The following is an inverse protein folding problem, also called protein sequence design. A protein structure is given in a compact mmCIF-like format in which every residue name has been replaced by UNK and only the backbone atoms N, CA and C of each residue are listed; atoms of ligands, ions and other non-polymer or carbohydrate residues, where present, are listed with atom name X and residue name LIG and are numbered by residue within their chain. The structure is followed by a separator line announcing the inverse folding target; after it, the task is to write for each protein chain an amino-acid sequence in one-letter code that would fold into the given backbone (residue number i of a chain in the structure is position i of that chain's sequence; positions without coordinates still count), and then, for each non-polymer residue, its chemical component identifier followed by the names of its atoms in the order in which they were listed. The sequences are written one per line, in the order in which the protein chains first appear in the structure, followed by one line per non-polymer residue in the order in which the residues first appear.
data_IF_290522201580
#
_entry.id   IF_290522201580
#
_cell.length_a   1.000
_cell.length_b   1.000
_cell.length_c   1.000
_cell.angle_alpha   90.00
_cell.angle_beta   90.00
_cell.angle_gamma   90.00
#
_symmetry.space_group_name_H-M   'P 1'
#
loop_
_entity.id
_entity.type
_entity.pdbx_description
1 polymer ?
#
# COMPACT_ATOMS: atom_id res chain seq x y z
N UNK A 1 39.21 -6.63 -31.21
CA UNK A 1 38.97 -8.27 -32.23
C UNK A 1 37.70 -8.14 -32.87
N UNK A 2 38.33 -8.30 -34.26
CA UNK A 2 37.62 -7.61 -35.87
C UNK A 2 37.20 -9.11 -36.16
N UNK A 3 35.65 -9.26 -35.62
CA UNK A 3 35.22 -10.23 -36.08
C UNK A 3 35.12 -10.33 -37.62
N UNK A 4 35.25 -11.55 -38.43
CA UNK A 4 35.74 -12.26 -39.39
C UNK A 4 34.40 -12.02 -40.33
N UNK A 5 33.98 -11.75 -41.51
CA UNK A 5 32.72 -11.47 -42.32
C UNK A 5 31.89 -13.01 -42.54
N UNK A 6 32.63 -14.10 -42.24
CA UNK A 6 31.80 -15.25 -41.84
C UNK A 6 30.99 -15.69 -40.24
N UNK A 7 31.61 -14.88 -39.80
CA UNK A 7 31.48 -14.75 -38.36
C UNK A 7 29.64 -14.07 -37.79
N UNK A 8 30.07 -13.02 -39.04
CA UNK A 8 28.74 -11.67 -38.87
C UNK A 8 27.83 -12.38 -39.21
N UNK A 9 27.51 -13.10 -40.80
CA UNK A 9 27.07 -14.28 -41.31
C UNK A 9 26.37 -14.92 -40.69
N UNK A 10 27.32 -15.49 -39.99
CA UNK A 10 26.34 -17.23 -38.87
C UNK A 10 25.78 -16.09 -37.68
N UNK A 11 26.30 -15.16 -37.04
CA UNK A 11 25.48 -14.72 -36.17
C UNK A 11 23.86 -14.16 -36.67
N UNK A 12 24.09 -13.26 -37.69
CA UNK A 12 23.17 -12.57 -38.43
C UNK A 12 22.13 -14.08 -38.86
N UNK A 13 22.38 -15.09 -39.11
CA UNK A 13 21.49 -16.18 -39.34
C UNK A 13 20.44 -16.75 -38.29
N UNK A 14 21.37 -16.62 -37.13
CA UNK A 14 20.82 -17.33 -35.62
C UNK A 14 20.05 -15.98 -35.07
N UNK A 15 20.17 -14.65 -35.59
CA UNK A 15 19.62 -13.51 -34.82
C UNK A 15 18.07 -13.92 -35.85
N UNK A 16 17.89 -14.22 -37.28
CA UNK A 16 16.75 -14.49 -37.95
C UNK A 16 15.75 -15.46 -37.35
N UNK A 17 16.38 -16.82 -37.16
CA UNK A 17 15.86 -17.80 -36.26
C UNK A 17 15.21 -17.43 -34.98
N UNK A 18 16.24 -16.80 -34.13
CA UNK A 18 15.80 -16.15 -32.72
C UNK A 18 14.12 -15.93 -33.30
N UNK A 19 14.46 -14.86 -34.23
CA UNK A 19 13.15 -13.78 -34.11
C UNK A 19 11.87 -14.70 -35.06
N UNK A 20 12.20 -15.70 -35.88
CA UNK A 20 10.90 -16.51 -36.30
C UNK A 20 10.52 -17.29 -35.50
N UNK A 21 11.42 -17.94 -34.10
CA UNK A 21 10.47 -18.38 -33.05
C UNK A 21 9.72 -17.35 -32.19
N UNK A 22 10.34 -16.26 -31.97
CA UNK A 22 9.54 -15.31 -31.29
C UNK A 22 8.02 -15.40 -31.79
N UNK A 23 8.17 -15.44 -33.31
CA UNK A 23 6.58 -14.69 -33.78
C UNK A 23 5.79 -16.47 -33.96
N UNK A 24 6.76 -17.41 -33.95
CA UNK A 24 5.49 -18.43 -33.53
C UNK A 24 5.64 -18.29 -32.34
N UNK A 25 6.23 -18.47 -31.24
CA UNK A 25 5.39 -18.11 -29.33
C UNK A 25 4.31 -17.20 -29.57
N UNK A 26 4.53 -15.94 -30.14
CA UNK A 26 3.65 -15.09 -30.08
C UNK A 26 2.22 -15.50 -31.04
N UNK A 27 2.07 -15.97 -31.86
CA UNK A 27 0.87 -16.66 -32.80
C UNK A 27 0.31 -17.90 -31.99
N UNK A 28 1.18 -18.94 -31.26
CA UNK A 28 0.56 -19.89 -30.86
C UNK A 28 -0.09 -18.99 -29.20
N UNK A 29 0.59 -18.19 -28.15
CA UNK A 29 -0.40 -17.49 -27.52
C UNK A 29 -1.63 -16.69 -27.93
N UNK A 30 -1.43 -15.78 -29.14
CA UNK A 30 -2.53 -15.17 -29.22
C UNK A 30 -3.52 -16.14 -30.17
N UNK A 31 -3.16 -17.37 -30.28
CA UNK A 31 -4.33 -18.55 -30.14
C UNK A 31 -5.01 -19.61 -28.92
N UNK A 32 -4.23 -18.79 -28.54
CA UNK A 32 -4.25 -19.41 -26.74
C UNK A 32 -5.51 -18.75 -25.95
N UNK A 33 -5.26 -17.47 -26.75
CA UNK A 33 -5.90 -16.29 -25.81
C UNK A 33 -7.50 -15.74 -27.29
N UNK A 34 -7.36 -16.47 -28.37
CA UNK A 34 -8.19 -16.39 -28.99
C UNK A 34 -9.29 -17.52 -28.22
N UNK A 35 -9.07 -18.79 -28.09
CA UNK A 35 -9.75 -19.78 -27.91
C UNK A 35 -10.14 -19.67 -26.41
N UNK A 36 -9.70 -18.81 -25.26
CA UNK A 36 -10.27 -18.49 -24.10
C UNK A 36 -11.30 -18.08 -23.88
N UNK A 37 -11.17 -16.69 -25.05
CA UNK A 37 -12.47 -15.33 -25.17
C UNK A 37 -13.55 -15.95 -26.12
N UNK A 38 -13.32 -17.03 -26.64
CA UNK A 38 -15.01 -17.68 -27.13
C UNK A 38 -15.73 -18.76 -26.21
N UNK A 39 -14.67 -19.11 -25.40
CA UNK A 39 -15.69 -19.86 -24.00
C UNK A 39 -16.51 -19.25 -23.23
N UNK A 40 -16.43 -17.85 -23.08
CA UNK A 40 -16.88 -17.15 -21.94
C UNK A 40 -17.69 -15.63 -22.80
N UNK A 41 -18.64 -16.58 -24.14
CA UNK A 41 -19.48 -15.37 -24.49
C UNK A 41 -20.90 -15.23 -24.43
N UNK A 42 -21.33 -14.69 -23.17
CA UNK A 42 -22.55 -14.06 -23.23
C UNK A 42 -22.43 -12.41 -22.45
N UNK A 43 -23.32 -11.52 -22.82
CA UNK A 43 -23.16 -10.44 -23.12
C UNK A 43 -22.82 -8.88 -22.34
N UNK A 44 -22.02 -8.28 -22.94
CA UNK A 44 -21.76 -6.90 -22.59
C UNK A 44 -22.38 -6.04 -21.96
N UNK A 45 -21.83 -5.57 -20.47
CA UNK A 45 -21.72 -4.05 -20.26
C UNK A 45 -20.29 -3.94 -19.89
N UNK A 46 -20.13 -2.49 -20.49
CA UNK A 46 -18.64 -1.75 -20.37
C UNK A 46 -17.79 -1.81 -19.29
N UNK A 47 -16.20 -2.37 -19.68
CA UNK A 47 -15.54 -2.62 -18.34
C UNK A 47 -14.37 -1.33 -18.96
N UNK A 48 -14.58 -0.39 -17.95
CA UNK A 48 -12.75 0.35 -17.94
C UNK A 48 -11.74 -0.31 -17.78
N UNK A 49 -10.98 -0.32 -19.25
CA UNK A 49 -9.43 -0.38 -19.19
C UNK A 49 -8.54 0.26 -18.57
N UNK A 50 -7.12 0.25 -17.72
CA UNK A 50 -6.53 -1.14 -17.56
C UNK A 50 -4.97 -0.23 -16.62
N UNK A 51 -5.26 -0.73 -15.40
CA UNK A 51 -4.17 -0.28 -14.29
C UNK A 51 -3.41 -1.13 -13.85
N UNK A 52 -2.08 -1.19 -14.47
CA UNK A 52 -0.95 -2.62 -14.22
C UNK A 52 -0.75 -2.84 -12.74
N UNK A 53 -1.19 -3.80 -12.58
CA UNK A 53 -0.92 -5.09 -11.90
C UNK A 53 -1.16 -5.92 -11.75
N UNK A 54 -0.58 -7.10 -12.06
CA UNK A 54 -1.23 -8.56 -12.18
C UNK A 54 -1.29 -8.70 -11.06
N UNK A 55 -3.07 -9.45 -11.09
CA UNK A 55 -3.37 -9.82 -9.57
C UNK A 55 -3.60 -11.64 -10.21
N UNK A 56 -3.08 -12.07 -9.99
CA UNK A 56 -3.37 -13.42 -9.52
C UNK A 56 -4.58 -14.32 -8.54
N UNK A 57 -5.59 -13.91 -8.49
CA UNK A 57 -6.01 -15.13 -7.79
C UNK A 57 -5.58 -16.50 -7.93
N UNK A 58 -5.92 -16.49 -6.33
CA UNK A 58 -5.57 -17.60 -5.26
C UNK A 58 -6.69 -18.44 -5.85
N UNK A 59 -6.53 -20.11 -6.30
CA UNK A 59 -7.19 -21.15 -6.59
C UNK A 59 -8.33 -21.53 -5.44
N UNK A 60 -8.82 -21.75 -5.48
CA UNK A 60 -10.15 -22.42 -4.51
C UNK A 60 -10.41 -23.51 -3.73
N UNK A 61 -9.25 -23.45 -2.83
CA UNK A 61 -8.97 -24.99 -2.16
C UNK A 61 -10.29 -26.09 -1.58
N UNK A 62 -11.40 -26.69 -2.34
CA UNK A 62 -11.76 -27.34 -2.03
C UNK A 62 -11.32 -28.46 -0.64
N UNK A 63 -11.29 -29.41 0.14
CA UNK A 63 -11.06 -29.88 1.11
C UNK A 63 -11.70 -30.97 1.06
N UNK A 64 -10.73 -32.35 0.60
CA UNK A 64 -11.28 -33.46 0.60
C UNK A 64 -10.67 -34.24 2.43
N UNK A 65 -11.69 -34.53 2.91
CA UNK A 65 -11.43 -35.05 5.00
C UNK A 65 -10.90 -36.75 4.46
N UNK A 66 -9.74 -36.73 5.49
CA UNK A 66 -9.81 -38.47 5.78
C UNK A 66 -8.75 -38.17 7.56
N UNK A 67 -9.67 -38.99 8.37
CA UNK A 67 -9.16 -39.19 9.52
C UNK A 67 -8.19 -39.87 10.09
N UNK A 68 -7.74 -40.11 10.87
CA UNK A 68 -6.82 -40.38 11.92
C UNK A 68 -6.31 -40.14 13.40
N UNK A 69 -6.88 -40.66 14.39
CA UNK A 69 -6.71 -40.35 15.95
C UNK A 69 -5.28 -40.78 16.01
N UNK A 70 -4.76 -39.41 17.23
CA UNK A 70 -4.27 -40.22 18.23
C UNK A 70 -3.28 -39.06 19.20
N UNK A 71 -3.96 -39.10 20.50
CA UNK A 71 -4.14 -37.98 21.72
C UNK A 71 -2.54 -38.22 22.06
N UNK A 72 -2.00 -36.56 22.38
CA UNK A 72 -1.23 -36.33 23.38
C UNK A 72 -0.89 -34.64 23.95
N UNK A 73 -2.12 -34.03 24.90
CA UNK A 73 -1.41 -33.27 25.96
C UNK A 73 -0.23 -32.35 25.30
N UNK A 74 -0.51 -31.18 24.23
CA UNK A 74 0.47 -29.95 24.81
C UNK A 74 -1.30 -28.70 24.85
N UNK A 75 -1.21 -28.00 25.63
CA UNK A 75 -2.45 -26.08 25.45
C UNK A 75 -2.40 -25.77 24.21
N UNK A 76 -2.89 -26.45 23.41
CA UNK A 76 -3.31 -26.17 21.98
C UNK A 76 -4.47 -24.45 22.07
N UNK A 77 -3.28 -23.76 22.07
CA UNK A 77 -4.34 -22.44 21.39
C UNK A 77 -4.90 -22.99 19.91
N UNK A 78 -6.35 -23.64 19.94
CA UNK A 78 -7.36 -23.68 19.37
C UNK A 78 -7.80 -22.27 18.12
N UNK A 79 -7.21 -22.76 17.02
CA UNK A 79 -7.31 -21.44 16.12
C UNK A 79 -8.91 -20.86 16.76
N UNK A 80 -9.31 -19.19 16.40
CA UNK A 80 -10.41 -18.88 16.71
C UNK A 80 -11.04 -18.00 15.55
N UNK A 81 -9.99 -18.63 14.17
CA UNK A 81 -10.39 -18.39 12.84
C UNK A 81 -11.65 -19.35 12.47
N UNK A 82 -12.46 -18.66 11.81
CA UNK A 82 -13.55 -19.68 11.20
C UNK A 82 -13.06 -20.17 9.79
N UNK A 83 -12.21 -19.00 9.29
CA UNK A 83 -11.76 -19.58 7.89
C UNK A 83 -10.64 -20.33 7.69
N UNK A 84 -9.75 -20.15 8.75
CA UNK A 84 -7.93 -21.08 8.71
C UNK A 84 -8.52 -21.52 10.20
N UNK A 85 -8.70 -22.88 10.32
CA UNK A 85 -8.56 -23.49 11.88
C UNK A 85 -7.99 -23.57 12.00
N UNK A 86 -6.25 -23.93 10.72
CA UNK A 86 -4.74 -23.92 11.26
C UNK A 86 -3.88 -22.93 11.56
N UNK A 87 -4.43 -21.98 11.59
CA UNK A 87 -3.72 -20.31 11.58
C UNK A 87 -3.52 -20.51 13.37
N UNK A 88 -2.35 -20.19 13.97
CA UNK A 88 -2.36 -19.79 14.87
C UNK A 88 -2.98 -18.37 15.84
N UNK A 89 -3.24 -18.03 16.84
CA UNK A 89 -3.56 -16.43 16.21
C UNK A 89 -2.38 -16.35 17.26
N UNK A 90 -2.00 -14.61 17.11
CA UNK A 90 -1.01 -13.57 17.26
C UNK A 90 -0.35 -13.87 18.86
N UNK A 91 0.77 -14.74 19.31
CA UNK A 91 1.12 -15.05 20.88
C UNK A 91 1.55 -13.71 21.69
N UNK A 92 0.77 -13.18 21.89
CA UNK A 92 1.00 -12.27 23.35
C UNK A 92 1.02 -12.66 24.43
N UNK A 93 1.53 -12.51 25.49
CA UNK A 93 1.91 -13.06 27.04
C UNK A 93 0.94 -11.31 27.91
N UNK A 94 1.44 -10.47 27.21
CA UNK A 94 0.88 -9.00 27.82
C UNK A 94 0.11 -7.95 26.99
N UNK A 95 -0.63 -6.61 27.74
CA UNK A 95 -1.33 -6.33 27.04
C UNK A 95 -0.88 -4.71 27.00
N UNK A 96 0.55 -4.66 27.61
CA UNK A 96 1.19 -3.44 27.93
C UNK A 96 2.81 -3.62 27.31
N UNK A 97 3.37 -2.39 26.63
CA UNK A 97 4.80 -2.64 26.18
C UNK A 97 4.95 -2.66 24.44
N UNK A 98 6.18 -2.68 24.10
CA UNK A 98 5.89 -3.49 22.71
C UNK A 98 5.86 -4.39 22.24
N UNK A 99 4.99 -4.65 21.01
CA UNK A 99 4.32 -6.09 20.56
C UNK A 99 5.54 -6.97 20.38
N UNK A 100 6.24 -6.36 19.76
CA UNK A 100 8.11 -6.42 18.84
C UNK A 100 8.57 -7.44 20.24
N UNK A 101 8.59 -6.62 20.92
CA UNK A 101 9.37 -7.49 22.02
C UNK A 101 9.13 -8.57 23.04
N UNK A 102 7.62 -9.42 22.37
CA UNK A 102 6.66 -10.26 22.46
C UNK A 102 7.22 -11.33 22.02
N UNK A 103 6.70 -10.64 20.40
CA UNK A 103 6.67 -11.45 19.50
C UNK A 103 7.94 -10.57 18.20
N UNK A 104 9.00 -11.27 18.01
CA UNK A 104 10.06 -9.73 17.37
C UNK A 104 10.25 -10.73 15.74
N UNK A 105 8.75 -11.00 14.77
CA UNK A 105 8.29 -10.66 13.48
C UNK A 105 9.44 -10.36 12.67
N UNK A 106 10.04 -9.30 12.91
CA UNK A 106 11.36 -8.60 12.13
C UNK A 106 12.80 -9.58 12.85
N UNK A 107 12.41 -10.29 13.73
CA UNK A 107 13.91 -11.21 13.39
C UNK A 107 13.59 -12.31 13.25
N UNK A 108 12.16 -12.70 12.68
CA UNK A 108 11.78 -14.36 12.15
C UNK A 108 11.89 -14.23 10.39
N UNK A 109 12.18 -15.54 10.18
CA UNK A 109 12.17 -15.82 9.14
C UNK A 109 10.05 -15.93 8.35
N UNK A 110 10.24 -14.79 8.45
CA UNK A 110 8.68 -13.99 7.68
C UNK A 110 8.87 -14.56 6.22
N UNK A 111 8.05 -16.25 5.39
CA UNK A 111 8.30 -16.36 4.24
C UNK A 111 7.10 -15.79 3.41
N UNK A 112 5.98 -15.79 3.80
CA UNK A 112 4.95 -14.74 3.00
C UNK A 112 4.05 -14.09 4.16
N UNK A 113 3.43 -12.83 3.74
CA UNK A 113 2.71 -12.20 4.52
C UNK A 113 1.32 -12.28 3.40
N UNK A 114 0.01 -12.65 3.61
CA UNK A 114 -1.03 -12.50 2.93
C UNK A 114 -2.54 -11.77 4.33
N UNK A 115 -3.33 -10.96 3.04
CA UNK A 115 -4.13 -10.29 4.02
C UNK A 115 -5.55 -10.97 3.20
N UNK A 116 -6.87 -11.70 4.13
CA UNK A 116 -7.47 -12.08 3.99
C UNK A 116 -8.30 -10.84 4.45
N UNK A 117 -9.54 -10.97 3.55
CA UNK A 117 -10.62 -9.64 3.77
C UNK A 117 -12.24 -11.30 3.57
N UNK A 118 -12.87 -10.98 4.50
CA UNK A 118 -13.56 -11.70 4.63
C UNK A 118 -14.90 -11.06 3.96
N UNK A 119 -15.76 -11.14 3.13
CA UNK A 119 -16.99 -10.88 2.27
C UNK A 119 -18.26 -11.12 2.43
N UNK A 120 -19.25 -10.56 1.81
CA UNK A 120 -20.35 -11.31 2.41
C UNK A 120 -20.80 -12.58 1.00
N UNK A 121 -19.54 -13.05 0.16
CA UNK A 121 -19.86 -13.85 -0.73
C UNK A 121 -18.38 -14.65 -0.57
N UNK A 122 -17.58 -14.50 0.12
CA UNK A 122 -16.67 -15.07 -0.04
C UNK A 122 -15.39 -14.30 0.76
N UNK A 123 -14.36 -15.28 0.91
CA UNK A 123 -13.15 -15.12 1.67
C UNK A 123 -12.41 -14.07 0.12
N UNK A 124 -11.68 -13.44 -0.05
CA UNK A 124 -10.65 -12.27 -0.53
C UNK A 124 -9.18 -12.42 -0.37
N UNK A 125 -8.37 -13.54 -1.00
CA UNK A 125 -6.61 -13.33 -0.46
C UNK A 125 -6.29 -12.49 -1.23
N UNK A 126 -5.07 -11.81 -0.98
CA UNK A 126 -4.00 -10.69 -0.93
C UNK A 126 -2.79 -10.84 -1.06
N UNK A 127 -1.95 -11.19 -1.68
CA UNK A 127 -0.58 -11.48 -1.75
C UNK A 127 0.67 -10.24 -1.35
N UNK A 128 0.63 -9.75 -0.13
CA UNK A 128 1.56 -8.52 -0.12
C UNK A 128 2.76 -8.93 -0.85
N UNK A 129 3.33 -7.93 -1.24
CA UNK A 129 4.76 -8.15 -2.16
C UNK A 129 6.11 -8.54 -1.36
N UNK A 130 7.38 -8.57 -1.33
CA UNK A 130 8.23 -9.38 -0.46
C UNK A 130 9.00 -7.43 -0.29
N UNK A 131 8.71 -6.57 -0.67
CA UNK A 131 9.76 -5.23 -0.43
C UNK A 131 8.79 -4.65 0.41
N UNK A 132 7.40 -5.03 0.80
CA UNK A 132 6.33 -4.29 1.62
C UNK A 132 6.17 -5.28 2.93
N UNK A 133 7.03 -6.37 2.92
CA UNK A 133 6.52 -6.87 4.20
C UNK A 133 6.87 -6.34 5.33
N UNK A 134 8.53 -5.69 5.21
CA UNK A 134 8.99 -4.41 6.20
C UNK A 134 8.19 -3.54 6.96
N UNK A 135 7.62 -3.25 5.83
CA UNK A 135 6.93 -2.04 6.33
C UNK A 135 5.51 -2.45 7.22
N UNK A 136 5.05 -3.64 6.92
CA UNK A 136 3.86 -4.46 7.85
C UNK A 136 4.65 -4.69 8.90
N UNK A 137 5.66 -5.51 8.47
CA UNK A 137 6.20 -6.21 9.83
C UNK A 137 6.54 -5.08 10.94
N UNK A 138 6.89 -4.11 10.62
CA UNK A 138 7.75 -2.70 11.36
C UNK A 138 6.82 -1.99 12.24
N UNK A 139 5.55 -1.84 11.53
CA UNK A 139 4.44 -1.33 11.61
C UNK A 139 3.30 -2.34 12.64
N UNK A 140 3.58 -3.25 12.71
CA UNK A 140 3.12 -4.48 13.59
C UNK A 140 3.88 -4.07 15.08
N UNK A 141 5.20 -4.20 14.78
CA UNK A 141 6.25 -4.69 16.07
C UNK A 141 6.70 -3.42 16.78
N UNK A 142 6.18 -2.29 16.25
CA UNK A 142 6.64 -0.97 16.60
C UNK A 142 5.25 -0.63 17.73
N UNK A 143 4.00 -1.57 17.74
CA UNK A 143 2.43 -1.03 18.40
C UNK A 143 2.84 -1.03 20.14
N UNK A 144 3.08 0.18 20.47
CA UNK A 144 3.44 0.45 22.13
C UNK A 144 1.75 -0.20 22.49
N UNK A 145 1.86 -1.26 22.73
CA UNK A 145 0.29 -1.79 23.36
C UNK A 145 -0.13 -0.97 24.54
N UNK A 146 0.38 -0.46 25.24
CA UNK A 146 -0.02 0.21 26.82
C UNK A 146 -0.60 1.83 26.04
N UNK A 147 0.06 2.49 24.91
CA UNK A 147 -0.49 3.62 24.52
C UNK A 147 -1.65 3.61 23.66
N UNK A 148 -1.38 2.30 22.51
CA UNK A 148 -2.76 2.33 21.29
C UNK A 148 -4.12 1.16 21.68
N UNK A 149 -4.01 0.82 23.48
CA UNK A 149 -5.01 0.22 23.68
C UNK A 149 -6.24 1.27 23.41
N UNK A 150 -7.77 0.57 23.22
CA UNK A 150 -8.90 1.23 23.19
C UNK A 150 -10.18 -0.10 23.76
N UNK A 151 -11.20 0.88 24.07
CA UNK A 151 -12.36 0.08 24.80
C UNK A 151 -13.43 0.36 24.02
N UNK A 152 -13.68 -0.78 22.57
CA UNK A 152 -13.98 -0.24 21.63
C UNK A 152 -15.44 -1.96 22.24
N UNK A 153 -17.15 -1.71 22.15
CA UNK A 153 -17.35 -2.38 21.92
C UNK A 153 -17.31 -3.76 20.86
N UNK A 154 -17.10 -4.98 20.86
CA UNK A 154 -16.60 -5.77 19.78
C UNK A 154 -18.17 -6.05 19.40
N UNK A 155 -19.27 -5.59 18.96
CA UNK A 155 -20.31 -5.87 18.60
C UNK A 155 -20.66 -4.74 17.23
N UNK A 156 -20.15 -3.86 16.58
CA UNK A 156 -20.61 -3.27 15.68
C UNK A 156 -19.62 -3.14 14.52
N UNK A 157 -18.82 -3.86 13.96
CA UNK A 157 -18.14 -3.64 13.03
C UNK A 157 -17.85 -5.05 11.92
N UNK A 158 -18.28 -5.06 10.58
CA UNK A 158 -19.14 -5.94 9.56
C UNK A 158 -17.65 -6.00 9.24
N UNK A 159 -16.58 -6.23 9.23
CA UNK A 159 -15.22 -6.56 8.03
C UNK A 159 -14.44 -7.11 8.89
N UNK A 160 -14.57 -8.74 8.87
CA UNK A 160 -13.30 -9.60 9.53
C UNK A 160 -11.75 -9.75 8.60
N UNK A 161 -10.55 -8.63 8.64
CA UNK A 161 -9.56 -8.84 7.74
C UNK A 161 -8.81 -9.42 8.55
N UNK A 162 -8.01 -10.60 8.16
CA UNK A 162 -7.15 -11.22 9.08
C UNK A 162 -5.40 -11.06 8.32
N UNK A 163 -4.72 -10.28 8.49
CA UNK A 163 -3.27 -10.48 8.52
C UNK A 163 -2.47 -11.88 8.84
N UNK A 164 -2.14 -12.38 7.97
CA UNK A 164 -1.30 -13.92 7.99
C UNK A 164 -0.05 -13.83 7.59
N UNK A 165 0.77 -14.23 8.94
CA UNK A 165 2.08 -13.94 8.69
C UNK A 165 2.45 -15.99 8.50
N UNK A 166 3.12 -15.95 7.29
CA UNK A 166 3.34 -17.58 7.08
C UNK A 166 5.21 -17.73 7.68
N UNK A 167 5.45 -18.51 8.17
CA UNK A 167 6.53 -18.98 9.00
C UNK A 167 7.04 -20.37 8.25
N UNK A 168 8.24 -20.82 8.95
CA UNK A 168 8.95 -22.22 8.61
C UNK A 168 7.81 -22.96 8.60
N UNK A 169 7.59 -23.18 10.01
CA UNK A 169 6.61 -24.58 10.08
C UNK A 169 5.05 -23.68 11.01
N UNK A 170 4.64 -22.68 10.74
CA UNK A 170 3.53 -21.90 11.55
C UNK A 170 2.56 -21.06 10.78
N UNK A 171 1.90 -20.93 10.70
CA UNK A 171 1.18 -19.56 10.44
C UNK A 171 0.41 -18.73 11.29
N UNK A 172 0.49 -17.98 11.20
CA UNK A 172 0.21 -16.83 12.73
C UNK A 172 -0.53 -16.24 11.59
N UNK A 173 -1.76 -15.49 12.87
CA UNK A 173 -2.67 -14.45 12.31
C UNK A 173 -3.06 -13.71 13.20
N UNK A 174 -3.92 -12.11 12.59
CA UNK A 174 -3.78 -11.00 13.43
C UNK A 174 -5.18 -10.51 12.97
N UNK A 175 -6.34 -10.69 13.80
CA UNK A 175 -7.92 -10.11 13.14
C UNK A 175 -7.47 -8.26 12.72
N UNK A 176 -7.97 -7.94 12.07
CA UNK A 176 -7.40 -6.23 12.01
C UNK A 176 -9.20 -6.26 11.68
N UNK A 177 -9.79 -4.65 12.13
CA UNK A 177 -10.66 -4.36 12.02
C UNK A 177 -10.70 -2.83 11.11
N UNK A 178 -11.08 -2.88 9.89
CA UNK A 178 -10.79 -1.41 8.68
C UNK A 178 -11.47 -0.41 9.08
N UNK A 179 -12.56 -0.07 10.11
CA UNK A 179 -13.61 0.89 9.97
C UNK A 179 -13.34 1.75 11.57
N UNK A 180 -12.61 0.84 12.68
CA UNK A 180 -11.91 1.40 13.05
C UNK A 180 -10.74 1.66 13.69
N UNK A 181 -9.63 1.27 12.70
CA UNK A 181 -8.24 0.82 12.25
C UNK A 181 -7.67 -0.02 13.66
N UNK A 182 -7.82 -0.83 14.02
CA UNK A 182 -7.68 -1.71 15.26
C UNK A 182 -7.01 -3.09 14.92
N UNK A 183 -5.91 -3.82 15.43
CA UNK A 183 -5.63 -4.87 15.74
C UNK A 183 -6.42 -5.69 16.78
N UNK A 184 -7.26 -7.14 16.86
CA UNK A 184 -7.48 -7.63 18.10
C UNK A 184 -6.32 -8.66 18.81
N UNK A 185 -5.89 -8.13 19.72
CA UNK A 185 -4.74 -9.22 20.24
C UNK A 185 -5.08 -9.72 21.83
N UNK A 186 -5.56 -10.88 21.87
CA UNK A 186 -5.57 -11.40 23.09
C UNK A 186 -7.40 -11.13 23.63
N UNK A 187 -8.25 -11.16 22.69
CA UNK A 187 -9.89 -10.42 22.80
C UNK A 187 -9.57 -8.67 23.14
N UNK A 188 -8.55 -7.92 23.22
CA UNK A 188 -8.44 -6.21 23.28
C UNK A 188 -7.82 -5.90 21.73
N UNK A 189 -8.38 -4.71 21.72
CA UNK A 189 -8.40 -4.15 20.65
C UNK A 189 -7.63 -2.65 20.78
N UNK A 190 -6.30 -2.64 19.88
CA UNK A 190 -5.21 -1.52 19.72
C UNK A 190 -5.20 -0.84 18.66
N UNK A 191 -4.92 0.60 18.70
CA UNK A 191 -4.87 0.92 17.19
C UNK A 191 -3.85 0.89 16.51
N UNK A 192 -3.95 0.78 15.34
CA UNK A 192 -2.83 0.38 14.26
C UNK A 192 -2.03 1.46 14.17
N UNK A 193 -0.89 1.19 13.92
CA UNK A 193 -0.35 2.38 13.01
C UNK A 193 -0.37 2.70 11.69
N UNK A 194 0.19 4.42 11.31
CA UNK A 194 0.01 4.72 10.20
C UNK A 194 0.13 3.91 8.85
N UNK A 195 1.22 3.21 8.80
CA UNK A 195 1.80 2.63 7.69
C UNK A 195 0.86 1.28 7.91
N UNK A 196 0.33 0.36 9.13
CA UNK A 196 -0.58 -0.04 9.13
C UNK A 196 -2.28 -0.19 8.42
N UNK A 197 -2.48 0.73 8.87
CA UNK A 197 -3.70 1.37 8.52
C UNK A 197 -3.66 1.95 7.02
N UNK A 198 -2.60 2.55 5.96
CA UNK A 198 -2.73 2.75 4.85
C UNK A 198 -2.46 1.55 4.16
N UNK A 199 -1.47 0.58 4.15
CA UNK A 199 -1.26 -0.37 3.27
C UNK A 199 -2.85 -1.22 3.47
N UNK A 200 -3.55 -1.47 4.63
CA UNK A 200 -4.76 -2.19 4.62
C UNK A 200 -5.98 -1.68 3.63
N UNK A 201 -5.99 -0.22 4.07
CA UNK A 201 -7.03 0.19 2.99
C UNK A 201 -6.76 0.32 1.10
N UNK A 202 -5.35 0.14 1.06
CA UNK A 202 -4.78 0.18 -0.38
C UNK A 202 -5.61 -1.43 -0.91
N UNK A 203 -5.32 -2.50 -0.22
CA UNK A 203 -5.65 -3.86 -0.55
C UNK A 203 -7.53 -3.92 -0.28
N UNK A 204 -7.57 -3.42 0.66
CA UNK A 204 -9.29 -3.52 0.99
C UNK A 204 -10.45 -2.68 1.03
N UNK A 205 -9.73 -1.77 0.44
CA UNK A 205 -10.75 -0.20 0.23
C UNK A 205 -9.75 0.51 -1.23
N UNK A 206 -8.96 0.08 -2.13
CA UNK A 206 -8.36 1.27 -3.12
C UNK A 206 -9.03 2.43 -3.39
N UNK A 207 -10.48 2.23 -3.52
CA UNK A 207 -10.90 3.55 -3.86
C UNK A 207 -11.67 4.79 -2.82
N UNK A 208 -10.65 4.33 -1.91
CA UNK A 208 -10.91 5.10 -0.45
C UNK A 208 -10.03 6.47 -0.38
N UNK A 209 -10.05 7.22 -0.34
CA UNK A 209 -8.99 8.44 0.20
C UNK A 209 -7.91 7.70 1.00
N UNK A 210 -8.12 6.75 2.09
CA UNK A 210 -6.91 6.24 2.69
C UNK A 210 -6.32 4.74 1.73
N UNK A 211 -7.13 4.29 0.75
CA UNK A 211 -6.61 3.86 -0.26
C UNK A 211 -5.75 4.22 -0.95
N UNK A 212 -6.00 5.30 -1.28
CA UNK A 212 -5.27 5.94 -2.27
C UNK A 212 -4.03 6.91 -1.65
N UNK A 213 -4.28 7.18 -0.58
CA UNK A 213 -2.55 7.52 0.41
C UNK A 213 -2.07 6.12 0.69
N UNK A 214 -2.89 5.01 0.60
CA UNK A 214 -1.70 3.69 1.23
C UNK A 214 -0.93 3.68 -0.64
N UNK A 215 -1.24 3.92 -1.66
CA UNK A 215 -1.18 3.58 -2.74
C UNK A 215 0.16 5.04 -2.98
N UNK A 216 -0.21 6.06 -2.48
CA UNK A 216 1.13 7.24 -2.19
C UNK A 216 2.43 7.01 -1.28
N UNK A 217 2.07 6.26 -0.21
CA UNK A 217 3.08 5.67 0.40
C UNK A 217 3.46 4.12 -0.50
N UNK A 218 2.62 3.45 -0.97
CA UNK A 218 3.72 2.53 -1.80
C UNK A 218 4.54 3.05 -2.85
N UNK A 219 4.19 4.17 -3.20
CA UNK A 219 5.06 5.08 -3.78
C UNK A 219 6.46 4.92 -2.73
N UNK A 220 6.60 6.09 -1.77
CA UNK A 220 7.47 6.39 -1.04
C UNK A 220 8.31 4.95 -0.41
N UNK A 221 7.76 4.15 -0.24
CA UNK A 221 8.59 2.41 -0.08
C UNK A 221 9.19 1.65 -1.30
N UNK A 222 8.64 2.26 -2.28
CA UNK A 222 9.57 1.79 -3.59
C UNK A 222 10.39 2.28 -3.84
N UNK A 223 10.75 4.00 -3.39
CA UNK A 223 11.36 4.34 -3.87
C UNK A 223 12.71 4.14 -2.40
N UNK A 224 12.47 4.23 -1.42
CA UNK A 224 13.28 4.02 -0.61
C UNK A 224 14.16 2.85 -0.60
N UNK A 225 14.19 1.50 -1.45
CA UNK A 225 14.51 0.23 -1.46
C UNK A 225 16.04 0.47 -2.96
N UNK A 226 15.79 2.23 -3.84
CA UNK A 226 16.64 2.43 -4.41
C UNK A 226 17.82 3.11 -3.80
N UNK A 227 19.43 2.92 -4.55
CA UNK A 227 19.97 3.96 -3.64
C UNK A 227 19.75 5.41 -3.45
N UNK A 228 19.74 5.98 -2.10
CA UNK A 228 18.87 7.11 -2.08
C UNK A 228 19.89 8.16 -2.93
N UNK A 229 19.04 8.98 -3.62
CA UNK A 229 19.32 10.24 -4.65
C UNK A 229 19.49 11.25 -3.56
N UNK A 230 20.93 11.70 -4.01
CA UNK A 230 21.16 12.81 -3.60
C UNK A 230 20.63 14.16 -4.01
N UNK A 231 19.49 14.76 -2.76
CA UNK A 231 18.83 16.26 -3.25
C UNK A 231 19.74 16.78 -3.48
N UNK A 232 19.50 17.97 -4.74
CA UNK A 232 20.30 19.05 -5.03
C UNK A 232 19.83 20.39 -4.32
N UNK A 233 20.38 20.69 -3.41
CA UNK A 233 20.01 21.69 -2.14
C UNK A 233 20.45 22.94 -2.93
N UNK A 234 21.33 23.03 -4.49
CA UNK A 234 21.45 24.43 -4.90
C UNK A 234 20.28 24.98 -5.57
N UNK A 235 19.32 24.33 -5.50
CA UNK A 235 17.98 24.64 -6.00
C UNK A 235 17.33 25.18 -4.97
N UNK A 236 17.23 26.55 -5.27
CA UNK A 236 16.32 27.27 -4.41
C UNK A 236 14.73 27.70 -4.86
N UNK A 237 14.12 27.66 -4.48
CA UNK A 237 12.71 27.75 -5.01
C UNK A 237 11.82 29.10 -3.90
N UNK A 238 11.21 29.98 -4.61
CA UNK A 238 10.21 30.53 -4.29
C UNK A 238 8.82 30.06 -3.37
N UNK A 239 9.34 29.84 -1.58
CA UNK A 239 7.85 29.21 -0.97
C UNK A 239 6.26 29.41 -1.69
N UNK A 240 6.33 30.91 -1.65
CA UNK A 240 4.97 31.39 -2.57
C UNK A 240 4.16 30.49 -3.74
N UNK A 241 5.09 29.61 -4.73
CA UNK A 241 4.73 29.11 -5.61
C UNK A 241 4.12 27.43 -5.14
N UNK A 242 4.10 26.95 -4.85
CA UNK A 242 3.73 25.78 -3.88
C UNK A 242 2.97 25.52 -2.80
N UNK A 243 2.44 26.66 -2.80
CA UNK A 243 0.90 26.89 -2.08
C UNK A 243 -0.13 26.32 -2.99
N UNK A 244 -1.00 25.72 -2.42
CA UNK A 244 -2.39 25.23 -2.56
C UNK A 244 -3.70 25.75 -2.79
N UNK A 245 -4.06 26.61 -3.95
CA UNK A 245 -5.32 27.55 -2.73
C UNK A 245 -5.15 28.35 -2.32
N UNK A 246 -3.81 29.42 -2.74
CA UNK A 246 -3.65 30.23 -1.69
C UNK A 246 -3.11 29.92 -0.23
N UNK A 247 -3.02 28.56 -0.02
CA UNK A 247 -2.72 28.12 1.68
C UNK A 247 -1.76 27.22 1.61
N UNK A 248 -0.55 27.97 2.22
CA UNK A 248 0.71 26.74 3.07
C UNK A 248 0.17 25.37 3.82
N UNK A 249 1.09 24.54 3.94
CA UNK A 249 0.75 23.38 5.17
C UNK A 249 0.62 24.11 6.33
N UNK A 250 0.85 25.40 7.13
CA UNK A 250 0.60 25.50 8.56
C UNK A 250 -0.98 26.03 8.03
N UNK A 251 -1.39 26.33 6.99
CA UNK A 251 -2.63 27.41 6.84
C UNK A 251 -3.39 26.75 6.79
N UNK A 252 -3.27 25.40 5.66
CA UNK A 252 -4.08 24.56 4.96
C UNK A 252 -4.47 23.49 6.69
N UNK A 253 -3.67 22.81 7.45
CA UNK A 253 -3.64 22.33 8.58
C UNK A 253 -4.38 23.00 9.66
N UNK A 254 -4.44 24.33 9.95
CA UNK A 254 -5.16 25.52 10.65
C UNK A 254 -6.23 25.40 10.46
N UNK A 255 -6.83 25.29 8.93
CA UNK A 255 -8.25 25.71 8.03
C UNK A 255 -8.90 24.05 8.34
N UNK A 256 -7.93 22.89 8.15
CA UNK A 256 -8.89 21.34 8.16
C UNK A 256 -9.38 21.19 9.66
N UNK A 257 -8.13 21.65 10.34
CA UNK A 257 -8.74 21.27 11.82
C UNK A 257 -9.96 22.13 12.42
N UNK A 258 -10.16 23.25 12.64
CA UNK A 258 -11.61 24.48 12.34
C UNK A 258 -12.36 24.43 11.46
N UNK A 259 -12.21 23.78 10.27
CA UNK A 259 -13.43 23.82 9.37
C UNK A 259 -14.42 21.80 9.67
N UNK A 260 -15.81 22.02 10.16
CA UNK A 260 -16.21 20.74 10.51
C UNK A 260 -16.61 19.87 9.31
N UNK A 261 -16.51 20.97 8.10
CA UNK A 261 -16.39 19.67 6.62
C UNK A 261 -15.29 18.41 6.84
N UNK A 262 -14.32 18.57 7.31
CA UNK A 262 -13.46 17.60 7.29
C UNK A 262 -13.71 17.17 8.58
N UNK A 263 -13.88 16.02 8.27
CA UNK A 263 -14.68 14.83 9.55
C UNK A 263 -13.24 14.51 9.68
N UNK A 264 -13.30 13.77 11.29
CA UNK A 264 -12.43 12.65 12.16
C UNK A 264 -13.01 11.59 11.61
N UNK A 265 -11.86 10.84 10.37
CA UNK A 265 -12.22 9.69 9.88
C UNK A 265 -11.75 8.40 10.80
N UNK A 266 -10.45 8.20 11.45
CA UNK A 266 -9.64 7.29 11.44
C UNK A 266 -8.55 7.49 12.80
N UNK A 267 -8.64 6.91 14.02
CA UNK A 267 -7.67 7.11 14.93
C UNK A 267 -5.98 6.09 14.70
N UNK A 268 -4.99 6.39 14.63
CA UNK A 268 -3.55 5.61 14.73
C UNK A 268 -2.43 5.79 15.41
N UNK A 269 -1.73 5.53 15.89
CA UNK A 269 -0.56 5.30 16.75
C UNK A 269 0.41 5.77 15.49
N UNK A 270 1.33 6.67 15.84
CA UNK A 270 2.57 7.52 15.56
C UNK A 270 3.55 7.07 16.34
N UNK A 271 4.47 6.03 15.83
CA UNK A 271 5.59 5.04 16.50
C UNK A 271 6.10 6.38 16.38
N UNK A 272 6.70 7.47 15.85
CA UNK A 272 7.96 8.30 16.17
C UNK A 272 7.36 9.24 17.39
N UNK A 273 6.08 9.28 18.08
CA UNK A 273 6.49 10.34 18.83
C UNK A 273 5.82 9.77 20.28
N UNK A 274 5.44 8.15 19.97
CA UNK A 274 4.11 7.52 21.10
C UNK A 274 3.08 7.93 21.00
N UNK A 275 2.00 8.90 20.24
CA UNK A 275 0.85 8.87 20.35
C UNK A 275 0.06 8.82 19.93
N UNK A 276 -1.35 8.79 19.65
CA UNK A 276 -2.54 8.84 18.79
C UNK A 276 -2.54 9.95 18.13
N UNK A 277 -2.88 9.88 16.99
CA UNK A 277 -3.17 10.90 15.71
C UNK A 277 -4.46 10.65 15.18
N UNK A 278 -5.07 11.48 14.71
CA UNK A 278 -6.39 11.33 13.88
C UNK A 278 -6.57 11.49 12.31
N UNK A 279 -6.19 11.15 11.26
CA UNK A 279 -6.88 11.19 10.11
C UNK A 279 -8.22 12.51 10.16
N UNK A 280 -8.04 13.64 9.10
CA UNK A 280 -9.08 13.69 8.74
C UNK A 280 -9.07 14.07 7.56
N UNK A 281 -10.25 14.01 6.90
CA UNK A 281 -10.71 13.59 5.24
C UNK A 281 -12.15 14.51 4.81
N UNK A 282 -11.81 15.14 3.42
CA UNK A 282 -12.96 15.20 2.72
C UNK A 282 -13.58 14.78 1.77
N UNK A 283 -14.14 13.99 1.26
CA UNK A 283 -14.11 13.11 0.50
C UNK A 283 -14.49 13.59 -1.17
N UNK A 284 -15.58 14.45 -0.95
CA UNK A 284 -15.73 15.46 -2.17
C UNK A 284 -14.82 16.39 -2.79
N UNK A 285 -13.71 16.81 -1.76
CA UNK A 285 -12.93 17.85 -2.02
C UNK A 285 -11.52 16.67 -2.44
N UNK A 286 -11.65 15.75 -2.01
CA UNK A 286 -10.63 14.52 -2.15
C UNK A 286 -9.50 15.05 -1.24
N UNK A 287 -9.26 15.61 -0.34
CA UNK A 287 -8.12 16.17 0.32
C UNK A 287 -8.33 15.08 1.81
N UNK A 288 -7.35 14.31 2.41
CA UNK A 288 -6.97 13.52 3.33
C UNK A 288 -5.85 14.46 4.26
N UNK A 289 -5.95 14.40 4.98
CA UNK A 289 -4.70 15.22 6.07
C UNK A 289 -4.46 14.51 7.35
N UNK A 290 -3.35 13.95 7.86
CA UNK A 290 -2.30 13.91 9.03
C UNK A 290 -1.76 15.07 9.74
N UNK A 291 -1.24 15.03 10.65
CA UNK A 291 -0.41 15.89 11.10
C UNK A 291 0.78 16.62 10.67
N UNK A 292 1.20 15.52 9.58
CA UNK A 292 2.23 15.66 9.18
C UNK A 292 2.18 15.85 7.49
N UNK A 293 1.30 15.58 6.74
CA UNK A 293 1.09 15.14 5.85
C UNK A 293 -0.45 15.85 5.08
N UNK A 294 -0.63 17.10 3.79
CA UNK A 294 -1.92 16.68 3.54
C UNK A 294 -1.81 16.38 1.64
N UNK A 295 -2.59 15.45 1.69
CA UNK A 295 -2.91 14.80 0.57
C UNK A 295 -3.97 15.57 -0.63
N UNK A 296 -4.04 15.92 -1.71
CA UNK A 296 -5.10 16.02 -2.68
C UNK A 296 -4.80 15.21 -4.00
N UNK A 297 -6.37 14.93 -4.23
CA UNK A 297 -6.57 14.03 -4.92
C UNK A 297 -7.32 14.57 -5.90
N UNK A 298 -7.68 15.04 -5.97
CA UNK A 298 -8.81 15.73 -7.08
C UNK A 298 -8.00 17.25 -7.65
N UNK A 299 -8.40 17.12 -9.24
CA UNK A 299 -7.84 18.83 -10.13
C UNK A 299 -8.85 20.04 -9.56
N UNK A 300 -9.82 20.11 -8.37
CA UNK A 300 -10.22 21.11 -7.90
C UNK A 300 -9.38 21.83 -7.49
N UNK A 301 -8.30 21.64 -7.09
CA UNK A 301 -7.04 22.54 -6.42
C UNK A 301 -6.36 22.30 -6.82
N UNK A 302 -5.17 24.01 -7.10
CA UNK A 302 -4.38 24.04 -8.28
C UNK A 302 -3.36 24.69 -6.85
N UNK A 303 -2.12 24.78 -7.30
CA UNK A 303 -1.11 25.79 -7.19
C UNK A 303 -1.28 27.11 -7.93
N UNK A 304 -0.92 28.45 -7.06
CA UNK A 304 -0.22 29.48 -7.94
C UNK A 304 -0.09 29.80 -9.17
N UNK A 305 0.81 28.55 -9.95
CA UNK A 305 1.75 28.12 -11.43
C UNK A 305 0.72 27.54 -11.98
N UNK A 306 -0.33 26.87 -11.43
CA UNK A 306 -1.42 26.13 -12.02
C UNK A 306 -0.89 24.67 -12.40
N UNK A 307 -0.19 24.29 -11.08
CA UNK A 307 0.10 22.68 -11.03
C UNK A 307 -1.45 22.34 -10.40
N UNK A 308 -1.86 20.69 -10.92
CA UNK A 308 -2.62 20.36 -10.70
C UNK A 308 -2.74 19.04 -11.34
N UNK A 309 -3.81 18.23 -10.41
CA UNK A 309 -4.04 16.76 -10.79
C UNK A 309 -4.18 16.54 -12.18
N UNK A 310 -3.87 15.88 -12.88
CA UNK A 310 -3.86 15.19 -14.11
C UNK A 310 -3.01 15.78 -15.36
N UNK A 311 -1.84 16.59 -14.68
CA UNK A 311 -1.29 17.03 -15.61
C UNK A 311 -0.03 16.53 -15.71
N UNK A 312 0.88 16.50 -17.15
CA UNK A 312 2.07 15.61 -17.33
C UNK A 312 3.25 15.75 -16.97
N UNK A 313 4.05 14.76 -16.47
CA UNK A 313 5.61 15.30 -16.23
C UNK A 313 6.17 16.47 -16.94
N UNK A 314 5.71 16.70 -18.03
CA UNK A 314 6.41 17.96 -19.21
C UNK A 314 5.76 18.68 -18.77
N UNK A 315 4.40 18.93 -18.60
CA UNK A 315 3.69 20.26 -18.34
C UNK A 315 4.17 20.69 -16.94
N UNK A 316 4.09 19.76 -15.86
CA UNK A 316 4.88 20.36 -14.37
C UNK A 316 6.50 20.66 -14.85
N UNK A 317 7.42 20.24 -15.10
CA UNK A 317 8.31 20.22 -15.61
C UNK A 317 8.61 21.59 -16.35
N UNK A 318 7.89 21.98 -16.84
CA UNK A 318 8.21 23.43 -17.99
C UNK A 318 7.55 24.91 -16.58
N UNK A 319 6.54 24.26 -16.05
CA UNK A 319 6.12 25.30 -15.09
C UNK A 319 6.89 25.17 -14.00
N UNK A 320 7.49 24.45 -13.16
CA UNK A 320 7.92 24.50 -12.21
C UNK A 320 9.80 24.24 -11.90
N UNK A 321 9.99 24.30 -13.40
CA UNK A 321 11.57 23.71 -13.35
C UNK A 321 11.56 22.04 -12.79
N UNK A 322 13.02 21.53 -12.81
CA UNK A 322 13.48 20.52 -12.18
C UNK A 322 13.06 20.51 -10.69
N UNK A 323 12.88 19.12 -10.03
CA UNK A 323 12.72 18.97 -8.79
C UNK A 323 13.92 19.39 -8.10
N UNK A 324 14.03 19.32 -6.27
CA UNK A 324 15.16 19.27 -5.53
C UNK A 324 15.67 17.38 -5.72
N UNK A 325 14.87 16.59 -5.92
CA UNK A 325 14.73 15.60 -5.95
C UNK A 325 13.56 14.61 -6.82
N UNK A 326 14.16 13.78 -7.81
CA UNK A 326 13.29 12.96 -8.33
C UNK A 326 13.39 11.16 -8.49
N UNK A 327 12.73 10.52 -7.98
CA UNK A 327 12.82 9.29 -7.69
C UNK A 327 11.94 8.35 -7.83
N UNK A 328 12.19 7.70 -9.11
CA UNK A 328 10.96 7.36 -9.81
C UNK A 328 9.75 7.80 -9.93
N UNK A 329 8.74 7.28 -9.40
CA UNK A 329 7.52 8.48 -9.63
C UNK A 329 7.38 9.73 -8.65
N UNK A 330 8.04 9.81 -7.74
CA UNK A 330 7.95 10.83 -7.39
C UNK A 330 8.85 12.28 -6.95
N UNK A 331 8.27 13.10 -6.97
CA UNK A 331 9.15 13.85 -7.28
C UNK A 331 8.74 15.37 -6.02
N UNK A 332 10.12 15.30 -5.51
CA UNK A 332 9.80 16.75 -4.26
C UNK A 332 10.84 17.93 -4.41
N UNK A 333 9.67 18.62 -4.09
CA UNK A 333 10.45 20.06 -4.02
C UNK A 333 10.79 20.65 -2.78
N UNK A 334 12.07 20.47 -2.25
CA UNK A 334 12.31 21.53 -0.74
C UNK A 334 11.59 22.80 -0.81
N UNK A 335 10.75 23.19 0.34
CA UNK A 335 10.45 24.20 0.34
C UNK A 335 11.36 24.98 1.33
N UNK A 336 11.59 24.53 2.29
CA UNK A 336 12.88 24.77 3.66
C UNK A 336 13.11 23.26 4.39
N UNK A 337 13.85 23.87 5.10
CA UNK A 337 14.39 22.20 5.91
C UNK A 337 13.07 21.33 6.52
N UNK A 338 12.09 22.00 7.10
CA UNK A 338 10.77 21.34 7.30
C UNK A 338 9.52 21.12 6.31
N UNK A 339 9.48 21.66 5.17
CA UNK A 339 8.48 21.61 4.53
C UNK A 339 8.95 21.12 3.08
N UNK A 340 8.46 19.87 2.45
CA UNK A 340 8.22 19.77 1.07
C UNK A 340 6.90 19.28 0.18
N UNK A 341 6.80 20.05 -0.85
CA UNK A 341 5.98 19.79 -1.92
C UNK A 341 6.31 18.73 -2.46
N UNK A 342 5.29 17.69 -2.68
CA UNK A 342 5.86 16.52 -3.62
C UNK A 342 4.80 15.93 -4.24
N UNK A 343 5.49 15.49 -5.60
CA UNK A 343 3.97 15.23 -6.62
C UNK A 343 4.83 14.05 -6.84
N UNK A 344 3.48 13.02 -7.26
CA UNK A 344 3.57 11.61 -7.53
C UNK A 344 2.72 11.33 -8.88
N UNK A 345 3.46 11.09 -9.64
CA UNK A 345 2.99 10.41 -11.20
C UNK A 345 2.70 8.85 -10.84
N UNK A 346 1.41 8.88 -12.07
CA UNK A 346 1.28 7.25 -12.12
C UNK A 346 1.08 7.55 -13.87
N UNK A 347 1.19 6.32 -14.80
CA UNK A 347 1.02 6.13 -16.14
C UNK A 347 1.19 7.56 -16.73
N UNK A 348 1.91 8.36 -16.59
CA UNK A 348 2.70 9.30 -17.03
C UNK A 348 2.10 10.62 -16.55
N UNK A 349 0.66 10.94 -15.69
CA UNK A 349 0.28 11.48 -15.21
C UNK A 349 0.16 12.03 -13.79
N UNK A 350 0.29 13.22 -12.92
CA UNK A 350 0.12 13.65 -11.85
C UNK A 350 -1.18 13.29 -11.56
N UNK A 351 -0.50 12.42 -10.33
CA UNK A 351 -1.86 11.82 -9.59
C UNK A 351 -2.36 12.38 -8.14
N UNK A 352 -1.04 12.88 -7.52
CA UNK A 352 -1.32 13.08 -6.21
C UNK A 352 -0.01 14.30 -5.83
N UNK A 353 -0.63 15.13 -5.15
CA UNK A 353 0.05 16.41 -4.35
C UNK A 353 0.03 15.95 -2.93
N UNK A 354 1.02 16.54 -2.46
CA UNK A 354 1.35 16.28 -0.92
C UNK A 354 2.04 17.83 -0.70
N UNK A 355 1.65 18.40 0.17
CA UNK A 355 2.54 19.13 1.41
C UNK A 355 2.32 18.37 2.79
N UNK A 356 3.93 18.30 2.76
CA UNK A 356 4.72 17.75 4.11
C UNK A 356 5.17 18.48 4.74
N UNK A 357 5.06 18.01 6.03
CA UNK A 357 5.72 18.84 7.31
C UNK A 357 6.28 17.59 7.64
N UNK A 358 7.81 17.89 8.18
CA UNK A 358 8.50 16.96 9.05
C UNK A 358 9.07 17.48 10.84
#
# INVERSE_FOLDING_TARGET
MRLEKKEIWFISIILMLIIALMMILINIWSSEQQNAAEDQSLPAAQSEEDSGMVLEPVEELTKQEESADASKSEAHLQSVNPHFPEDLPFPIEKTEGNLGDQFPLDKMSVKRISIMVSLDNGVRGYTVSPQSYRVLVQGLTSLNLSTTKTEMNSSALASDVYIRFHLDNEMYFIKYNLDSNTVELNGQHFYASRNLMSYLHLFCRPGTLLGMFGEMRGIDVNAEDAPAPQEDMTRVYDPERFKIQEKNFAEWSRYISSNSDYKEAYRYYSVSDDNMKTVRIHEEEGILSTPSTILFTKNNVSSPDGISIGMSEKEVLSMLGSPNLSQGNKWSYTINDDLKFNLYFTEENLRYITLTSE
#
